data_IF_102059977064
#
_entry.id   IF_102059977064
#
_cell.length_a   1.000
_cell.length_b   1.000
_cell.length_c   1.000
_cell.angle_alpha   90.00
_cell.angle_beta   90.00
_cell.angle_gamma   90.00
#
_symmetry.space_group_name_H-M   'P 1'
#
loop_
_entity.id
_entity.type
_entity.pdbx_description
1 polymer ?
#
# COMPACT_ATOMS: atom_id res chain seq x y z
N UNK A 1 -5.42 14.24 -27.64
CA UNK A 1 -4.81 14.03 -28.95
C UNK A 1 -4.20 12.66 -28.86
N UNK A 2 -5.09 11.50 -28.82
CA UNK A 2 -4.58 10.05 -29.20
C UNK A 2 -5.43 9.54 -30.05
N UNK A 3 -5.55 9.67 -31.18
CA UNK A 3 -6.31 9.24 -32.10
C UNK A 3 -5.22 8.97 -33.18
N UNK A 4 -5.47 7.60 -33.87
CA UNK A 4 -4.69 6.55 -34.78
C UNK A 4 -3.00 6.96 -34.19
N UNK A 5 -3.21 4.92 -33.92
CA UNK A 5 -2.29 4.08 -34.56
C UNK A 5 -2.27 2.71 -33.56
N UNK A 6 -3.73 1.92 -33.95
CA UNK A 6 -3.66 0.53 -33.62
C UNK A 6 -3.48 0.07 -35.30
N UNK A 7 -2.96 0.10 -35.77
CA UNK A 7 -2.88 -1.07 -37.14
C UNK A 7 -1.12 -1.18 -37.27
N UNK A 8 -0.79 -2.84 -37.36
CA UNK A 8 0.60 -3.14 -37.11
C UNK A 8 1.41 -3.61 -35.58
N UNK A 9 1.13 -4.53 -34.82
CA UNK A 9 1.95 -5.24 -34.58
C UNK A 9 1.72 -7.15 -35.04
N UNK A 10 2.78 -7.22 -35.69
CA UNK A 10 2.83 -8.48 -36.01
C UNK A 10 3.92 -9.24 -35.49
N UNK A 11 3.50 -10.43 -34.28
CA UNK A 11 4.57 -10.94 -33.51
C UNK A 11 5.77 -11.51 -34.44
N UNK A 12 6.77 -11.05 -33.84
CA UNK A 12 8.33 -11.41 -34.69
C UNK A 12 8.62 -12.59 -33.45
N UNK A 13 9.08 -14.13 -34.43
CA UNK A 13 9.50 -15.24 -33.73
C UNK A 13 10.23 -16.03 -34.84
N UNK A 14 11.62 -15.98 -34.62
CA UNK A 14 12.62 -16.47 -35.08
C UNK A 14 13.03 -17.86 -33.74
N UNK A 15 13.26 -18.69 -34.40
CA UNK A 15 13.44 -19.76 -34.98
C UNK A 15 13.80 -21.29 -34.26
N UNK A 16 13.25 -22.35 -35.34
CA UNK A 16 14.07 -23.09 -35.86
C UNK A 16 13.72 -24.86 -36.23
N UNK A 17 13.72 -25.04 -37.65
CA UNK A 17 13.50 -26.38 -38.43
C UNK A 17 12.95 -27.26 -37.83
N UNK A 18 12.11 -28.36 -38.47
CA UNK A 18 12.20 -28.74 -40.07
C UNK A 18 10.82 -30.06 -40.18
N UNK A 19 10.16 -29.52 -41.52
CA UNK A 19 9.35 -30.74 -41.65
C UNK A 19 7.85 -29.87 -41.55
N UNK A 20 7.41 -29.49 -42.67
CA UNK A 20 5.76 -28.45 -42.66
C UNK A 20 4.98 -29.79 -42.80
N UNK A 21 4.13 -30.57 -41.78
CA UNK A 21 2.76 -30.37 -42.28
C UNK A 21 2.15 -29.18 -42.23
N UNK A 22 1.64 -28.85 -43.47
CA UNK A 22 0.93 -27.28 -43.49
C UNK A 22 -0.81 -27.86 -42.31
N UNK A 23 -0.09 -26.93 -41.05
CA UNK A 23 -1.50 -26.93 -39.93
C UNK A 23 -2.76 -26.09 -40.93
N UNK A 24 -3.26 -26.57 -41.20
CA UNK A 24 -4.47 -25.53 -41.33
C UNK A 24 -4.94 -25.43 -40.32
N UNK A 25 -4.92 -23.73 -40.25
CA UNK A 25 -5.73 -22.97 -39.41
C UNK A 25 -7.41 -23.14 -39.20
N UNK A 26 -7.67 -23.54 -40.26
CA UNK A 26 -9.55 -24.07 -39.66
C UNK A 26 -9.98 -25.04 -39.58
N UNK A 27 -8.99 -25.78 -39.10
CA UNK A 27 -9.40 -27.45 -38.26
C UNK A 27 -9.39 -26.91 -36.81
N UNK A 28 -8.55 -25.70 -36.08
CA UNK A 28 -8.58 -25.27 -34.85
C UNK A 28 -9.59 -23.80 -34.41
N UNK A 29 -10.45 -23.73 -35.38
CA UNK A 29 -11.27 -22.81 -35.55
C UNK A 29 -12.77 -23.20 -34.75
N UNK A 30 -12.76 -23.59 -33.84
CA UNK A 30 -14.10 -24.26 -32.92
C UNK A 30 -15.29 -23.56 -33.73
N UNK A 31 -16.02 -24.27 -34.73
CA UNK A 31 -17.18 -23.73 -35.10
C UNK A 31 -18.59 -23.83 -33.51
N UNK A 32 -18.21 -24.28 -32.67
CA UNK A 32 -18.75 -23.17 -31.44
C UNK A 32 -17.70 -23.06 -30.45
N UNK A 33 -17.84 -22.24 -29.96
CA UNK A 33 -17.10 -21.76 -28.93
C UNK A 33 -18.54 -22.09 -27.64
N UNK A 34 -18.14 -23.43 -26.76
CA UNK A 34 -18.63 -23.28 -25.64
C UNK A 34 -18.13 -22.69 -24.60
N UNK A 35 -19.24 -21.54 -24.28
CA UNK A 35 -19.01 -20.80 -23.15
C UNK A 35 -18.93 -21.77 -21.81
N UNK A 36 -17.97 -21.30 -21.25
CA UNK A 36 -18.19 -22.63 -19.56
C UNK A 36 -19.42 -22.10 -19.20
N UNK A 37 -20.27 -23.11 -18.37
CA UNK A 37 -21.43 -23.32 -17.91
C UNK A 37 -21.62 -21.76 -17.07
N UNK A 38 -22.85 -21.11 -17.67
CA UNK A 38 -23.12 -20.13 -16.79
C UNK A 38 -23.94 -19.99 -15.24
N UNK A 39 -22.67 -19.44 -14.24
CA UNK A 39 -24.18 -19.37 -12.89
C UNK A 39 -25.24 -17.77 -13.18
N UNK A 40 -26.40 -18.04 -13.12
CA UNK A 40 -27.07 -16.63 -13.28
C UNK A 40 -26.77 -16.35 -11.77
N UNK A 41 -26.52 -14.93 -11.90
CA UNK A 41 -26.11 -14.06 -10.71
C UNK A 41 -27.39 -14.90 -9.26
N UNK A 42 -26.15 -15.11 -8.31
CA UNK A 42 -26.86 -15.89 -6.97
C UNK A 42 -27.18 -14.47 -5.91
N UNK A 43 -26.99 -13.14 -6.14
CA UNK A 43 -27.47 -11.95 -4.95
C UNK A 43 -28.75 -11.70 -5.12
N UNK A 44 -29.21 -11.16 -5.16
CA UNK A 44 -30.22 -10.29 -5.57
C UNK A 44 -30.28 -8.81 -4.37
N UNK A 45 -30.24 -7.92 -5.15
CA UNK A 45 -30.36 -6.62 -4.53
C UNK A 45 -31.62 -5.87 -4.84
N UNK A 46 -32.58 -5.56 -3.67
CA UNK A 46 -34.34 -5.08 -4.15
C UNK A 46 -34.11 -3.73 -3.18
N UNK A 47 -34.28 -3.09 -3.95
CA UNK A 47 -34.61 -1.11 -3.86
C UNK A 47 -35.85 -1.06 -2.96
N UNK A 48 -36.00 -0.46 -1.61
CA UNK A 48 -37.59 -0.26 -0.98
C UNK A 48 -37.41 1.11 -0.88
N UNK A 49 -38.59 1.50 -1.34
CA UNK A 49 -38.63 3.42 -2.03
C UNK A 49 -39.00 4.16 -0.24
N UNK A 50 -38.65 3.36 0.49
CA UNK A 50 -39.19 3.49 2.21
C UNK A 50 -38.45 3.41 3.37
N UNK A 51 -37.48 4.22 3.22
CA UNK A 51 -36.31 4.21 4.32
C UNK A 51 -36.13 5.20 4.77
N UNK A 52 -37.68 5.17 6.00
CA UNK A 52 -37.40 6.43 6.45
C UNK A 52 -36.48 7.23 6.49
N UNK A 53 -36.45 8.87 7.04
CA UNK A 53 -35.59 9.60 6.96
C UNK A 53 -34.77 9.35 8.79
N UNK A 54 -34.24 7.98 8.75
CA UNK A 54 -33.00 8.31 9.64
C UNK A 54 -32.14 9.54 9.13
N UNK A 55 -31.92 10.37 9.62
CA UNK A 55 -30.37 10.90 9.58
C UNK A 55 -29.45 10.03 10.18
N UNK A 56 -29.38 9.74 9.04
CA UNK A 56 -27.91 8.68 9.49
C UNK A 56 -26.69 9.78 8.94
N UNK A 57 -26.32 9.90 10.53
CA UNK A 57 -25.29 10.20 10.72
C UNK A 57 -24.05 9.60 9.66
N UNK A 58 -23.37 10.73 9.54
CA UNK A 58 -22.23 9.67 8.46
C UNK A 58 -21.43 8.81 9.32
N UNK A 59 -21.93 7.97 9.75
CA UNK A 59 -20.95 6.98 10.59
C UNK A 59 -20.69 6.23 8.68
N UNK A 60 -19.64 5.51 8.47
CA UNK A 60 -18.98 5.31 7.11
C UNK A 60 -20.04 3.54 7.50
N UNK A 61 -20.46 3.74 6.49
CA UNK A 61 -21.06 1.94 6.32
C UNK A 61 -19.69 0.82 6.87
N UNK A 62 -18.44 0.68 6.08
CA UNK A 62 -17.74 -0.12 6.55
C UNK A 62 -17.77 -0.50 8.09
N UNK A 63 -18.21 0.39 9.06
CA UNK A 63 -18.61 -0.10 10.43
C UNK A 63 -20.00 -0.69 10.58
N UNK A 64 -20.81 -0.81 9.34
CA UNK A 64 -21.76 -1.45 9.80
C UNK A 64 -22.53 -3.10 9.20
N UNK A 65 -21.58 -3.69 9.14
CA UNK A 65 -21.40 -4.90 8.10
C UNK A 65 -21.30 -5.41 10.00
N UNK A 66 -21.74 -6.10 10.20
CA UNK A 66 -22.25 -6.32 11.71
C UNK A 66 -21.32 -7.27 12.30
N UNK A 67 -20.30 -7.74 11.54
CA UNK A 67 -19.15 -8.87 11.86
C UNK A 67 -17.85 -8.27 11.68
N UNK A 68 -17.44 -7.17 12.04
CA UNK A 68 -16.06 -6.57 11.09
C UNK A 68 -15.13 -6.88 11.71
N UNK A 69 -14.33 -7.87 10.88
CA UNK A 69 -12.88 -8.47 11.23
C UNK A 69 -12.31 -7.13 10.11
N UNK A 70 -11.90 -6.15 10.91
CA UNK A 70 -11.24 -5.23 10.48
C UNK A 70 -9.22 -6.05 10.93
N UNK A 71 -8.64 -5.70 9.45
CA UNK A 71 -7.42 -6.85 9.59
C UNK A 71 -6.93 -6.05 10.77
N UNK A 72 -6.14 -7.06 11.32
CA UNK A 72 -5.36 -6.75 12.73
C UNK A 72 -5.51 -5.81 13.74
N UNK A 73 -6.87 -4.94 13.89
CA UNK A 73 -7.23 -4.23 14.61
C UNK A 73 -7.17 -4.53 16.35
N UNK A 74 -6.67 -3.64 17.01
CA UNK A 74 -7.12 -3.93 18.24
C UNK A 74 -7.88 -4.52 18.75
N UNK A 75 -8.05 -5.39 19.38
CA UNK A 75 -8.77 -6.12 20.54
C UNK A 75 -10.09 -5.25 21.25
N UNK A 76 -11.55 -4.86 20.99
CA UNK A 76 -12.39 -4.02 21.30
C UNK A 76 -11.90 -2.67 21.08
N UNK A 77 -10.81 -1.95 19.85
CA UNK A 77 -10.62 -0.76 19.34
C UNK A 77 -11.98 -0.75 18.30
N UNK A 78 -12.02 0.52 18.14
CA UNK A 78 -13.64 1.07 16.92
C UNK A 78 -12.65 1.77 16.24
N UNK A 79 -13.25 1.68 15.03
CA UNK A 79 -12.78 2.62 13.91
C UNK A 79 -13.28 4.30 14.65
N UNK A 80 -12.51 5.82 14.29
CA UNK A 80 -12.83 6.82 14.93
C UNK A 80 -13.02 7.62 13.71
N UNK A 81 -13.11 8.51 13.36
CA UNK A 81 -13.31 9.52 12.69
C UNK A 81 -12.31 10.51 13.21
N UNK A 82 -11.38 11.48 12.71
CA UNK A 82 -10.00 12.16 13.15
C UNK A 82 -10.14 13.19 12.08
N UNK A 83 -10.00 14.21 12.65
CA UNK A 83 -9.57 15.37 11.67
C UNK A 83 -8.26 15.18 10.80
N UNK A 84 -7.95 15.77 9.95
CA UNK A 84 -7.04 16.35 9.52
C UNK A 84 -6.40 18.00 9.41
N UNK A 85 -5.55 18.35 10.66
CA UNK A 85 -5.18 19.75 11.16
C UNK A 85 -4.45 20.16 10.78
N UNK A 86 -3.74 19.49 9.76
CA UNK A 86 -1.99 19.93 8.81
C UNK A 86 -2.07 18.31 7.50
N UNK A 87 -1.67 19.57 6.23
CA UNK A 87 -1.08 18.93 5.67
C UNK A 87 0.12 19.28 5.12
N UNK A 88 1.40 18.75 5.00
CA UNK A 88 2.70 19.63 4.14
C UNK A 88 3.34 18.52 2.50
N UNK A 89 3.73 18.61 2.23
CA UNK A 89 4.38 18.31 0.98
C UNK A 89 6.12 18.43 0.91
N UNK A 90 6.48 17.10 1.68
CA UNK A 90 7.83 17.09 2.03
C UNK A 90 8.52 16.77 0.67
N UNK A 91 8.21 16.20 -0.68
CA UNK A 91 8.78 15.88 -1.90
C UNK A 91 7.70 16.38 -3.00
N UNK A 92 8.02 17.05 -4.06
CA UNK A 92 7.22 17.02 -5.29
C UNK A 92 7.24 15.96 -6.39
N UNK A 93 6.15 15.53 -6.95
CA UNK A 93 6.69 14.45 -8.13
C UNK A 93 7.72 15.46 -9.07
N UNK A 94 8.64 13.89 -9.52
CA UNK A 94 9.87 14.06 -10.74
C UNK A 94 9.47 13.47 -11.43
N UNK A 95 9.20 13.98 -12.58
CA UNK A 95 9.21 12.68 -13.96
C UNK A 95 10.03 12.36 -14.60
N UNK A 96 11.66 13.54 -14.55
CA UNK A 96 12.54 13.14 -15.15
C UNK A 96 13.33 11.58 -14.13
N UNK A 97 13.30 12.44 -13.29
CA UNK A 97 13.65 11.12 -11.83
C UNK A 97 12.72 10.08 -12.03
N UNK A 98 11.38 10.13 -12.28
CA UNK A 98 10.57 9.24 -11.80
C UNK A 98 10.32 9.14 -10.08
N UNK A 99 10.25 10.54 -9.97
CA UNK A 99 10.25 10.93 -8.22
C UNK A 99 8.30 10.86 -7.62
N UNK A 100 8.32 10.32 -7.10
CA UNK A 100 6.87 9.86 -6.50
C UNK A 100 6.45 11.37 -5.06
N UNK A 101 5.89 12.09 -5.52
CA UNK A 101 5.08 13.41 -4.49
C UNK A 101 4.91 12.54 -3.15
N UNK A 102 5.80 13.32 -1.62
CA UNK A 102 5.67 12.54 -0.72
C UNK A 102 4.53 13.87 -0.05
N UNK A 103 4.10 13.53 0.99
CA UNK A 103 2.99 14.14 1.94
C UNK A 103 3.03 13.54 3.18
N UNK A 104 3.20 14.68 4.16
CA UNK A 104 3.03 14.21 5.38
C UNK A 104 1.33 15.19 5.71
N UNK A 105 0.42 14.16 6.80
CA UNK A 105 -0.70 14.50 7.22
C UNK A 105 -0.34 14.59 9.03
N UNK A 106 -1.22 15.42 9.21
CA UNK A 106 -1.19 15.86 10.91
C UNK A 106 -2.18 15.63 10.89
N UNK A 107 -2.61 14.30 12.21
CA UNK A 107 -4.29 13.83 12.74
C UNK A 107 -4.06 14.61 13.85
N UNK A 108 -5.70 15.62 14.26
CA UNK A 108 -5.71 15.55 15.70
C UNK A 108 -6.71 14.92 16.78
N UNK A 109 -5.99 14.03 17.03
CA UNK A 109 -6.44 12.74 18.01
C UNK A 109 -6.66 13.64 19.28
N UNK A 110 -7.97 13.02 19.63
CA UNK A 110 -8.04 13.71 21.34
C UNK A 110 -7.61 13.34 22.14
N UNK A 111 -6.76 12.07 22.56
CA UNK A 111 -6.13 11.43 23.54
C UNK A 111 -4.75 10.65 22.58
N UNK A 112 -3.78 11.06 22.23
CA UNK A 112 -2.57 10.71 21.57
C UNK A 112 -1.84 9.55 22.23
N UNK A 113 -1.67 9.60 23.82
CA UNK A 113 -0.43 9.08 24.83
C UNK A 113 -1.15 8.01 24.73
N UNK A 114 -2.27 7.63 25.09
CA UNK A 114 -2.73 6.22 25.16
C UNK A 114 -2.86 5.75 24.07
N UNK A 115 -3.60 6.40 22.41
CA UNK A 115 -3.58 5.55 21.82
C UNK A 115 -2.41 4.91 20.88
N UNK A 116 -1.23 5.10 20.59
CA UNK A 116 -0.53 4.67 20.30
C UNK A 116 1.27 5.11 20.52
N UNK A 117 2.26 4.24 20.22
CA UNK A 117 3.49 4.19 20.01
C UNK A 117 4.67 4.26 19.07
N UNK A 118 5.63 4.98 18.72
CA UNK A 118 6.62 5.18 17.69
C UNK A 118 6.58 3.47 17.25
N UNK A 119 6.46 3.30 15.96
CA UNK A 119 6.42 2.24 14.99
C UNK A 119 5.01 1.19 15.01
N UNK A 120 3.96 1.96 15.82
CA UNK A 120 2.51 1.39 15.48
C UNK A 120 2.25 1.39 13.68
N UNK A 121 1.17 1.02 13.90
CA UNK A 121 0.39 1.16 12.21
C UNK A 121 -1.06 1.29 13.10
N UNK A 122 -1.48 2.28 12.25
CA UNK A 122 -3.05 2.65 11.46
C UNK A 122 -3.78 2.02 10.50
N UNK A 123 -5.02 1.37 10.56
CA UNK A 123 -5.57 1.27 8.87
C UNK A 123 -6.55 2.50 9.23
N UNK A 124 -6.29 3.15 7.70
CA UNK A 124 -7.23 3.77 7.24
C UNK A 124 -8.39 3.19 6.39
N UNK A 125 -9.24 3.68 6.48
CA UNK A 125 -11.13 3.00 6.21
C UNK A 125 -10.79 3.62 4.73
N UNK A 126 -10.55 3.65 2.98
CA UNK A 126 -10.52 3.90 2.25
C UNK A 126 -12.30 4.48 1.32
N UNK A 127 -12.09 5.38 0.47
CA UNK A 127 -13.38 5.48 0.04
C UNK A 127 -13.16 5.76 -1.24
N UNK A 128 -13.74 4.78 -2.61
CA UNK A 128 -13.74 5.34 -3.95
C UNK A 128 -14.36 6.51 -4.19
N UNK A 129 -13.95 6.70 -5.19
CA UNK A 129 -14.33 8.16 -6.15
C UNK A 129 -15.56 7.37 -7.02
N UNK A 130 -16.60 7.50 -7.09
CA UNK A 130 -17.50 6.81 -7.94
C UNK A 130 -18.07 7.95 -8.56
N UNK A 131 -17.88 8.03 -10.13
CA UNK A 131 -18.78 8.53 -11.02
C UNK A 131 -19.89 8.18 -11.52
N UNK A 132 -21.06 8.11 -11.65
CA UNK A 132 -22.30 7.63 -12.25
C UNK A 132 -21.46 5.90 -12.38
N UNK A 133 -22.95 5.00 -11.60
CA UNK A 133 -23.17 3.78 -11.82
C UNK A 133 -24.76 3.12 -11.77
N UNK A 134 -25.16 2.85 -13.24
CA UNK A 134 -26.37 2.34 -13.28
C UNK A 134 -27.04 1.92 -12.83
N UNK A 135 -28.01 1.58 -11.87
CA UNK A 135 -28.71 0.70 -11.26
C UNK A 135 -29.90 -0.25 -11.52
N UNK A 136 -30.23 -1.45 -11.79
CA UNK A 136 -31.70 -1.94 -11.87
C UNK A 136 -31.16 -3.53 -11.73
N UNK A 137 -32.30 -4.54 -11.17
CA UNK A 137 -31.96 -5.69 -11.18
C UNK A 137 -33.22 -6.24 -10.13
N UNK A 138 -33.61 -7.90 -10.31
CA UNK A 138 -34.71 -8.26 -9.41
C UNK A 138 -34.17 -9.87 -9.54
N UNK A 139 -34.46 -11.29 -8.59
CA UNK A 139 -34.49 -12.33 -8.03
C UNK A 139 -33.37 -12.77 -7.45
N UNK A 140 -33.38 -13.94 -6.58
CA UNK A 140 -33.62 -14.75 -5.29
C UNK A 140 -32.79 -15.95 -4.88
N UNK A 141 -31.73 -16.03 -4.04
CA UNK A 141 -31.43 -16.27 -2.51
C UNK A 141 -30.19 -17.20 -2.82
N UNK A 142 -29.28 -16.36 -1.94
CA UNK A 142 -28.20 -16.80 -2.01
C UNK A 142 -27.43 -15.92 -0.73
N UNK A 143 -26.56 -16.27 0.22
CA UNK A 143 -25.92 -15.90 1.64
C UNK A 143 -25.17 -14.79 0.94
N UNK A 144 -25.57 -13.21 1.69
CA UNK A 144 -24.68 -12.31 1.11
C UNK A 144 -23.45 -12.42 1.86
N UNK A 145 -22.08 -11.99 1.17
CA UNK A 145 -20.66 -11.87 1.63
C UNK A 145 -20.99 -10.80 3.38
N UNK A 146 -20.32 -11.57 3.96
CA UNK A 146 -20.49 -10.77 5.52
C UNK A 146 -20.15 -10.14 5.88
N UNK A 147 -19.46 -8.61 5.45
CA UNK A 147 -18.60 -7.90 4.84
C UNK A 147 -19.89 -6.44 4.28
N UNK A 148 -20.45 -6.67 3.53
CA UNK A 148 -21.87 -6.53 2.92
C UNK A 148 -22.78 -6.06 3.85
N UNK A 149 -23.46 -4.72 4.44
CA UNK A 149 -24.60 -4.29 5.47
C UNK A 149 -25.56 -4.92 4.45
N UNK A 150 -26.76 -5.18 5.39
CA UNK A 150 -28.01 -5.83 5.30
C UNK A 150 -28.90 -4.59 4.53
N UNK A 151 -28.59 -3.51 4.57
CA UNK A 151 -29.41 -2.22 4.86
C UNK A 151 -28.15 -1.21 4.21
N UNK A 152 -28.17 -1.32 2.56
CA UNK A 152 -27.09 0.23 2.51
C UNK A 152 -27.81 0.66 0.88
N UNK A 153 -27.46 1.99 0.22
CA UNK A 153 -28.15 2.48 -0.83
C UNK A 153 -26.54 1.86 -1.48
N UNK A 154 -27.01 1.79 -2.86
CA UNK A 154 -26.17 1.09 -4.26
C UNK A 154 -24.67 2.56 -4.21
N UNK A 155 -24.85 3.76 -4.11
CA UNK A 155 -23.82 4.68 -3.70
C UNK A 155 -22.64 4.14 -2.44
N UNK A 156 -23.38 3.77 -1.50
CA UNK A 156 -22.90 3.33 -0.28
C UNK A 156 -22.16 2.33 -0.30
N UNK A 157 -22.62 1.37 -0.90
CA UNK A 157 -21.93 -0.02 -1.50
C UNK A 157 -20.53 0.05 -2.01
N UNK A 158 -20.92 0.95 -3.33
CA UNK A 158 -19.80 0.93 -4.40
C UNK A 158 -18.79 2.07 -3.78
N UNK A 159 -18.93 2.89 -2.75
CA UNK A 159 -18.06 3.46 -2.63
C UNK A 159 -16.86 3.26 -1.50
N UNK A 160 -17.72 2.40 -0.15
CA UNK A 160 -17.44 2.00 0.76
C UNK A 160 -16.88 0.82 0.86
N UNK A 161 -17.98 -0.21 0.37
CA UNK A 161 -17.19 -1.97 1.04
C UNK A 161 -17.29 -2.57 -0.61
N UNK A 162 -16.46 -2.35 -2.03
CA UNK A 162 -16.27 -2.85 -3.00
C UNK A 162 -15.19 -2.54 -3.67
N UNK A 163 -14.37 -2.90 -3.99
CA UNK A 163 -12.84 -2.65 -4.51
C UNK A 163 -13.27 -2.33 -6.01
N UNK A 164 -14.06 -1.43 -6.33
CA UNK A 164 -14.20 -0.99 -7.78
C UNK A 164 -12.73 -0.92 -8.83
N UNK A 165 -11.54 -0.77 -7.94
CA UNK A 165 -10.01 -0.73 -8.69
C UNK A 165 -9.56 -1.81 -8.61
N UNK A 166 -10.03 -3.07 -8.40
CA UNK A 166 -9.41 -4.24 -8.20
C UNK A 166 -9.44 -4.64 -9.82
N UNK A 167 -7.86 -5.79 -9.67
CA UNK A 167 -8.40 -6.51 -11.02
C UNK A 167 -9.02 -7.41 -11.12
N UNK A 168 -9.72 -6.96 -11.94
CA UNK A 168 -10.84 -8.00 -12.65
C UNK A 168 -10.05 -9.34 -13.10
N UNK A 169 -10.47 -10.29 -12.46
CA UNK A 169 -10.20 -11.93 -12.93
C UNK A 169 -10.95 -12.25 -14.14
N UNK A 170 -10.28 -13.41 -15.25
CA UNK A 170 -11.04 -13.43 -15.97
C UNK A 170 -12.70 -13.99 -16.27
N UNK A 171 -12.84 -14.75 -14.66
CA UNK A 171 -14.50 -15.04 -14.71
C UNK A 171 -15.37 -14.11 -14.43
N UNK A 172 -14.96 -12.90 -13.90
CA UNK A 172 -15.65 -11.66 -14.13
C UNK A 172 -15.75 -11.07 -15.28
N UNK A 173 -14.38 -10.57 -16.27
CA UNK A 173 -14.78 -10.28 -17.61
C UNK A 173 -15.43 -11.17 -18.67
N UNK A 174 -15.93 -12.58 -18.40
CA UNK A 174 -16.74 -13.07 -19.03
C UNK A 174 -17.69 -12.88 -18.85
N UNK A 175 -18.38 -12.52 -17.31
CA UNK A 175 -19.52 -11.98 -16.67
C UNK A 175 -19.96 -10.74 -17.60
N UNK A 176 -18.88 -9.63 -17.54
CA UNK A 176 -19.26 -8.64 -18.14
C UNK A 176 -19.74 -8.36 -19.83
N UNK A 177 -19.03 -9.81 -20.44
CA UNK A 177 -19.00 -9.75 -21.86
C UNK A 177 -20.79 -10.25 -22.27
N UNK A 178 -21.23 -11.06 -21.01
CA UNK A 178 -22.61 -11.15 -21.56
C UNK A 178 -23.39 -9.92 -21.00
N UNK A 179 -22.97 -8.76 -20.43
CA UNK A 179 -23.61 -7.52 -20.03
C UNK A 179 -23.70 -6.51 -21.19
N UNK A 180 -22.73 -6.53 -22.46
CA UNK A 180 -22.72 -6.22 -23.24
C UNK A 180 -23.87 -6.14 -24.57
N UNK A 181 -24.58 -5.01 -24.82
CA UNK A 181 -25.57 -5.15 -25.84
C UNK A 181 -25.05 -5.24 -27.39
N UNK A 182 -23.41 -4.64 -27.57
CA UNK A 182 -22.59 -4.91 -28.92
C UNK A 182 -21.93 -5.95 -28.87
N UNK A 183 -22.21 -6.53 -29.86
CA UNK A 183 -21.03 -8.00 -30.17
C UNK A 183 -19.51 -7.76 -30.12
N UNK A 184 -19.08 -6.83 -30.66
CA UNK A 184 -17.82 -6.28 -30.48
C UNK A 184 -17.20 -6.37 -29.49
N UNK A 185 -17.72 -5.41 -28.17
CA UNK A 185 -17.51 -5.63 -27.11
C UNK A 185 -17.51 -6.53 -26.25
N UNK A 186 -18.63 -7.23 -26.74
CA UNK A 186 -19.11 -8.53 -26.06
C UNK A 186 -17.48 -9.44 -26.78
N UNK A 187 -17.26 -9.61 -27.60
CA UNK A 187 -16.47 -10.62 -27.87
C UNK A 187 -14.72 -10.12 -28.04
N UNK A 188 -14.87 -8.85 -27.54
CA UNK A 188 -13.55 -8.26 -26.99
C UNK A 188 -13.14 -8.82 -25.50
N UNK A 189 -14.28 -8.59 -24.23
CA UNK A 189 -14.39 -8.94 -23.54
C UNK A 189 -14.35 -10.41 -23.30
N UNK A 190 -14.94 -11.41 -24.06
CA UNK A 190 -14.61 -13.26 -23.79
C UNK A 190 -13.60 -13.15 -24.39
N UNK A 191 -12.60 -12.80 -24.99
CA UNK A 191 -11.38 -12.67 -25.71
C UNK A 191 -10.88 -12.63 -24.66
N UNK A 192 -10.55 -11.42 -23.69
CA UNK A 192 -9.56 -11.28 -22.56
C UNK A 192 -9.82 -12.65 -21.92
N UNK A 193 -11.16 -13.22 -21.40
CA UNK A 193 -11.26 -13.99 -20.43
C UNK A 193 -10.65 -15.64 -20.98
N UNK A 194 -10.30 -15.99 -22.26
CA UNK A 194 -10.20 -17.21 -22.58
C UNK A 194 -8.68 -17.23 -22.77
N UNK A 195 -8.75 -18.77 -23.33
CA UNK A 195 -7.55 -19.15 -22.57
C UNK A 195 -6.41 -18.64 -23.96
N UNK A 196 -6.67 -18.64 -24.87
CA UNK A 196 -6.17 -18.19 -26.30
C UNK A 196 -5.77 -16.78 -26.21
N UNK A 197 -6.86 -16.16 -25.54
CA UNK A 197 -6.73 -14.36 -24.84
C UNK A 197 -5.10 -14.36 -24.14
N UNK A 198 -5.04 -15.02 -23.44
CA UNK A 198 -3.84 -14.89 -22.05
C UNK A 198 -2.94 -13.94 -22.37
N UNK A 199 -2.49 -13.97 -23.43
CA UNK A 199 -1.39 -12.91 -23.98
C UNK A 199 -2.02 -11.61 -23.49
N UNK A 200 -3.13 -11.37 -24.00
CA UNK A 200 -3.55 -9.81 -23.97
C UNK A 200 -4.42 -9.57 -22.58
N UNK A 201 -4.84 -10.81 -21.70
CA UNK A 201 -5.41 -10.46 -20.64
C UNK A 201 -4.13 -10.17 -19.45
N UNK A 202 -3.05 -10.75 -19.92
CA UNK A 202 -1.49 -10.15 -18.86
C UNK A 202 -0.84 -8.67 -19.40
N UNK A 203 -0.86 -8.41 -20.60
CA UNK A 203 -0.96 -7.10 -21.63
C UNK A 203 -1.53 -5.87 -20.65
N UNK A 204 -2.58 -6.08 -21.34
CA UNK A 204 -4.04 -4.92 -20.38
C UNK A 204 -4.28 -4.69 -19.74
N UNK A 205 -3.97 -5.90 -18.58
CA UNK A 205 -4.73 -5.99 -17.31
C UNK A 205 -3.69 -5.72 -16.41
N UNK A 206 -2.64 -7.22 -16.52
CA UNK A 206 -1.59 -7.15 -15.69
C UNK A 206 -0.59 -5.99 -15.51
N UNK A 207 0.18 -5.79 -16.81
CA UNK A 207 1.26 -5.17 -17.15
C UNK A 207 0.67 -3.64 -17.35
N UNK A 208 -0.48 -3.56 -18.05
CA UNK A 208 -1.25 -1.91 -18.22
C UNK A 208 -1.65 -1.64 -17.54
N UNK A 209 -2.11 -2.59 -16.77
CA UNK A 209 -2.97 -1.92 -15.25
C UNK A 209 -4.80 -1.79 -15.50
N UNK A 210 -5.02 -1.98 -16.57
CA UNK A 210 -6.73 -1.93 -16.76
C UNK A 210 -7.30 -2.60 -15.80
N UNK A 211 -8.14 -1.47 -15.34
CA UNK A 211 -9.60 -1.46 -14.29
C UNK A 211 -10.95 -1.37 -14.46
N UNK A 212 -11.58 -2.19 -13.72
CA UNK A 212 -13.42 -2.05 -13.82
C UNK A 212 -14.14 -1.04 -14.41
N UNK A 213 -13.61 0.05 -13.80
CA UNK A 213 -13.83 1.30 -14.71
C UNK A 213 -13.47 1.52 -16.10
N UNK A 214 -12.34 1.40 -16.44
CA UNK A 214 -11.65 1.67 -17.83
C UNK A 214 -11.89 0.95 -19.13
N UNK A 215 -12.81 -0.70 -18.39
CA UNK A 215 -13.32 -1.57 -19.15
C UNK A 215 -14.83 -0.91 -19.63
N UNK A 216 -15.89 -0.12 -18.56
CA UNK A 216 -16.81 0.04 -18.49
C UNK A 216 -17.29 1.62 -19.46
N UNK A 217 -15.95 2.31 -19.91
CA UNK A 217 -15.38 3.12 -20.49
C UNK A 217 -15.10 2.84 -21.94
N UNK A 218 -14.74 1.61 -21.76
CA UNK A 218 -13.82 1.05 -23.28
C UNK A 218 -15.06 0.39 -24.41
N UNK A 219 -15.88 -0.48 -23.25
CA UNK A 219 -16.75 -1.38 -23.73
C UNK A 219 -18.69 -0.38 -22.93
N UNK A 220 -18.95 0.56 -23.43
CA UNK A 220 -19.96 1.93 -23.16
C UNK A 220 -21.11 0.84 -23.63
N UNK A 221 -21.49 -0.16 -24.30
CA UNK A 221 -22.37 -1.08 -24.13
C UNK A 221 -23.03 -1.92 -22.99
N UNK A 222 -21.49 -2.18 -22.45
CA UNK A 222 -21.37 -2.87 -21.15
C UNK A 222 -22.47 -2.44 -20.00
N UNK A 223 -23.26 -3.25 -19.73
CA UNK A 223 -24.38 -2.64 -18.43
C UNK A 223 -24.50 -3.36 -17.00
N UNK A 224 -23.56 -4.26 -16.47
CA UNK A 224 -23.40 -5.08 -15.53
C UNK A 224 -24.32 -4.72 -14.32
N UNK A 225 -24.71 -5.33 -13.66
CA UNK A 225 -26.09 -5.05 -12.85
C UNK A 225 -25.29 -5.17 -11.15
N UNK A 226 -25.99 -4.60 -10.26
CA UNK A 226 -25.35 -4.13 -9.00
C UNK A 226 -25.01 -5.62 -8.27
N UNK A 227 -25.81 -6.82 -8.37
CA UNK A 227 -25.58 -8.01 -8.10
C UNK A 227 -24.06 -8.58 -8.85
N UNK A 228 -24.04 -8.57 -10.01
CA UNK A 228 -22.89 -9.05 -10.60
C UNK A 228 -21.87 -8.39 -10.08
N UNK A 229 -21.95 -7.24 -9.63
CA UNK A 229 -20.63 -6.01 -9.15
C UNK A 229 -20.36 -6.92 -7.49
N UNK A 230 -21.53 -7.39 -6.81
CA UNK A 230 -20.87 -7.72 -5.37
C UNK A 230 -20.48 -9.30 -5.37
N UNK A 231 -21.03 -10.06 -6.84
CA UNK A 231 -20.34 -11.32 -6.51
C UNK A 231 -19.16 -10.90 -6.72
N UNK A 232 -18.22 -10.66 -7.47
CA UNK A 232 -17.13 -10.40 -8.15
C UNK A 232 -15.73 -9.41 -7.66
N UNK A 233 -16.55 -8.33 -7.18
CA UNK A 233 -15.71 -7.48 -6.39
C UNK A 233 -15.47 -7.64 -5.32
N UNK A 234 -14.03 -7.92 -5.09
CA UNK A 234 -13.29 -7.85 -3.47
C UNK A 234 -13.82 -6.94 -2.57
N UNK A 235 -13.94 -7.05 -1.17
CA UNK A 235 -14.21 -6.17 -0.39
C UNK A 235 -13.09 -4.54 -0.45
N UNK A 236 -13.47 -3.60 -0.88
CA UNK A 236 -12.38 -2.54 -0.45
C UNK A 236 -11.85 -2.68 1.52
N UNK A 237 -10.55 -3.37 1.24
CA UNK A 237 -10.10 -3.11 2.28
C UNK A 237 -9.22 -1.90 2.96
N UNK A 238 -9.42 -1.56 4.23
CA UNK A 238 -8.41 -0.29 5.15
C UNK A 238 -6.95 -0.80 4.34
N UNK A 239 -6.07 0.35 4.77
CA UNK A 239 -4.83 0.47 4.10
C UNK A 239 -4.45 0.74 5.72
N UNK A 240 -2.90 -0.04 5.95
CA UNK A 240 -1.81 0.59 6.78
C UNK A 240 -0.96 1.49 6.89
N UNK A 241 -0.85 2.46 7.43
CA UNK A 241 0.53 3.09 7.70
C UNK A 241 1.06 3.09 8.75
N UNK A 242 2.44 3.04 8.76
CA UNK A 242 3.17 3.59 10.25
C UNK A 242 3.20 5.20 10.82
N UNK A 243 2.88 5.14 11.96
CA UNK A 243 3.03 6.20 12.50
C UNK A 243 4.59 6.77 12.30
N UNK A 244 3.89 8.23 12.08
CA UNK A 244 5.77 8.95 12.01
C UNK A 244 6.38 9.89 13.07
N UNK A 245 5.54 9.85 14.71
CA UNK A 245 5.97 10.57 15.57
C UNK A 245 5.93 10.07 16.96
N UNK A 246 6.59 10.30 17.95
CA UNK A 246 6.23 9.63 18.56
C UNK A 246 4.97 10.80 19.58
N UNK A 247 4.19 10.39 20.51
CA UNK A 247 2.64 10.44 21.00
C UNK A 247 3.12 12.00 21.88
N UNK A 248 3.12 13.09 21.36
CA UNK A 248 3.53 14.52 21.83
C UNK A 248 1.68 15.90 21.93
N UNK A 249 1.46 15.62 22.93
CA UNK A 249 -0.03 16.35 22.96
C UNK A 249 -0.85 15.57 21.92
N UNK A 250 -1.38 16.04 20.84
CA UNK A 250 -2.78 15.45 20.64
C UNK A 250 -2.21 15.08 18.78
N UNK A 251 -0.74 15.09 18.26
CA UNK A 251 -0.60 14.80 17.25
C UNK A 251 -0.51 13.78 16.37
N UNK A 252 -0.98 13.24 15.59
CA UNK A 252 -0.47 11.68 14.75
C UNK A 252 0.05 12.04 13.62
N UNK A 253 1.22 11.70 13.18
CA UNK A 253 1.63 12.15 11.87
C UNK A 253 1.59 10.92 11.08
N UNK A 254 1.55 11.05 9.99
CA UNK A 254 1.94 9.75 8.61
C UNK A 254 2.19 10.70 7.45
N UNK A 255 2.87 9.84 6.94
CA UNK A 255 4.08 10.39 5.58
C UNK A 255 3.91 9.21 4.67
N UNK A 256 3.10 9.70 3.52
CA UNK A 256 3.27 8.42 2.44
C UNK A 256 3.10 8.97 1.21
N UNK A 257 3.39 8.09 -0.25
CA UNK A 257 3.87 8.95 -1.44
C UNK A 257 2.86 8.28 -2.14
N UNK A 258 2.43 9.29 -3.27
CA UNK A 258 1.36 9.16 -4.08
C UNK A 258 1.72 8.65 -5.81
N UNK A 259 1.48 7.61 -6.34
CA UNK A 259 2.02 7.11 -7.68
C UNK A 259 1.57 8.26 -8.58
N UNK A 260 2.50 8.85 -9.27
CA UNK A 260 1.76 9.39 -10.48
C UNK A 260 0.88 9.08 -11.69
N UNK A 261 1.04 7.98 -12.05
CA UNK A 261 -0.27 7.36 -13.21
C UNK A 261 -1.22 6.81 -12.69
N UNK A 262 -1.01 6.19 -11.37
CA UNK A 262 -2.04 5.10 -10.60
C UNK A 262 -1.87 5.45 -9.30
N UNK A 263 -2.21 6.36 -8.66
CA UNK A 263 -3.12 6.90 -7.21
C UNK A 263 -3.47 5.91 -6.89
N UNK A 264 -3.01 5.03 -5.66
CA UNK A 264 -4.06 4.09 -4.65
C UNK A 264 -5.40 4.89 -4.36
N UNK A 265 -6.27 4.03 -4.00
CA UNK A 265 -7.08 4.38 -3.79
C UNK A 265 -7.37 5.83 -2.58
N UNK A 266 -6.41 4.51 -1.70
CA UNK A 266 -6.67 5.41 0.14
C UNK A 266 -5.68 6.63 0.18
N UNK A 267 -4.20 6.84 -0.99
CA UNK A 267 -3.77 7.92 -1.01
C UNK A 267 -4.01 9.22 -1.80
N UNK A 268 -4.90 9.11 -3.04
CA UNK A 268 -5.25 10.07 -3.86
C UNK A 268 -6.75 10.49 -2.46
N UNK A 269 -7.41 9.53 -2.34
CA UNK A 269 -8.18 10.71 -0.87
C UNK A 269 -7.48 10.94 -0.50
N UNK A 270 -6.72 10.81 0.21
CA UNK A 270 -5.68 11.40 1.64
C UNK A 270 -5.57 12.81 0.83
N UNK A 271 -4.87 12.83 -0.53
CA UNK A 271 -4.39 14.55 -1.32
C UNK A 271 -5.27 14.70 -1.67
N UNK A 272 -6.48 14.37 -1.99
CA UNK A 272 -7.49 15.31 -2.28
C UNK A 272 -8.18 15.99 -0.89
N UNK A 273 -7.72 15.24 0.21
CA UNK A 273 -8.77 15.72 1.39
C UNK A 273 -7.40 16.63 1.88
N UNK A 274 -6.09 16.39 1.39
CA UNK A 274 -5.27 17.37 2.21
C UNK A 274 -5.27 18.89 1.55
N UNK A 275 -5.68 18.40 0.04
CA UNK A 275 -5.57 19.95 -0.65
C UNK A 275 -5.91 21.53 -0.32
N UNK A 276 -7.10 21.11 0.42
CA UNK A 276 -7.56 22.49 1.17
C UNK A 276 -6.25 23.22 1.84
N UNK A 277 -5.99 22.23 2.92
CA UNK A 277 -4.89 22.98 3.66
C UNK A 277 -3.52 23.16 3.02
N UNK A 278 -3.19 22.52 2.14
CA UNK A 278 -1.68 22.89 1.22
C UNK A 278 -1.55 24.03 0.55
N UNK A 279 -2.95 24.43 0.26
CA UNK A 279 -3.62 25.70 -0.60
C UNK A 279 -3.78 26.84 0.44
N UNK A 280 -3.42 26.56 1.52
CA UNK A 280 -3.87 27.50 2.82
C UNK A 280 -5.13 28.35 2.64
N UNK A 281 -5.95 27.42 2.15
CA UNK A 281 -7.62 27.65 2.61
C UNK A 281 -7.71 27.15 3.75
N UNK A 282 -8.30 28.44 4.11
CA UNK A 282 -9.01 28.12 5.88
C UNK A 282 -10.30 27.49 5.70
N UNK A 283 -10.10 26.24 5.60
CA UNK A 283 -12.03 25.37 5.56
C UNK A 283 -12.32 25.56 6.51
N UNK A 284 -13.75 25.95 6.27
CA UNK A 284 -14.45 26.17 7.87
C UNK A 284 -14.74 25.30 8.48
N UNK A 285 -14.65 23.98 8.17
CA UNK A 285 -14.61 22.59 8.71
C UNK A 285 -13.33 21.56 8.08
N UNK A 286 -12.46 21.28 9.29
CA UNK A 286 -11.42 20.41 9.34
C UNK A 286 -11.97 18.88 8.02
N UNK A 287 -11.29 18.33 7.36
CA UNK A 287 -11.35 17.51 6.28
C UNK A 287 -11.71 15.91 7.56
N UNK A 288 -12.05 15.04 7.64
CA UNK A 288 -11.65 14.06 8.10
C UNK A 288 -11.77 12.55 7.59
N UNK A 289 -11.43 11.52 8.45
CA UNK A 289 -10.67 10.69 8.09
C UNK A 289 -11.32 9.73 9.07
N UNK A 290 -11.03 8.03 8.85
CA UNK A 290 -11.46 6.99 9.38
C UNK A 290 -10.73 6.12 9.59
N UNK A 291 -10.19 6.18 11.23
CA UNK A 291 -9.25 5.15 11.42
C UNK A 291 -9.23 3.98 12.47
N UNK A 292 -7.85 3.22 12.85
CA UNK A 292 -8.49 2.43 13.63
C UNK A 292 -6.99 2.16 14.24
N UNK A 293 -6.48 1.56 15.08
CA UNK A 293 -5.40 0.97 15.85
C UNK A 293 -5.12 -0.58 15.33
N UNK A 294 -4.17 -0.66 15.08
CA UNK A 294 -3.34 -1.99 14.45
C UNK A 294 -3.25 -2.63 15.71
N UNK A 295 -2.86 -3.71 15.73
CA UNK A 295 -2.60 -4.56 16.91
C UNK A 295 -0.87 -4.17 17.09
N UNK A 296 -0.59 -4.19 18.62
CA UNK A 296 0.90 -4.09 18.88
C UNK A 296 1.50 -5.56 17.59
N UNK A 297 2.67 -4.67 17.32
CA UNK A 297 3.55 -5.95 16.53
C UNK A 297 5.17 -5.48 17.20
N UNK A 298 6.09 -6.60 16.99
CA UNK A 298 7.66 -6.42 17.23
C UNK A 298 8.47 -5.41 17.25
N UNK A 299 7.62 -4.48 15.68
CA UNK A 299 8.05 -3.20 15.62
C UNK A 299 8.23 -1.93 16.67
N UNK A 300 7.36 -2.20 17.31
CA UNK A 300 6.96 -0.92 18.15
C UNK A 300 8.73 -0.54 19.24
N UNK A 301 8.47 0.57 19.50
CA UNK A 301 9.50 1.51 20.11
C UNK A 301 8.97 2.18 21.62
N UNK A 302 9.84 1.55 22.74
CA UNK A 302 9.49 1.67 23.73
C UNK A 302 10.47 3.15 24.79
N UNK A 303 10.23 3.30 25.24
CA UNK A 303 11.14 3.75 25.99
C UNK A 303 12.27 3.14 26.93
N UNK A 304 11.65 1.82 27.33
CA UNK A 304 12.15 0.89 28.01
C UNK A 304 13.38 0.42 26.90
N UNK A 305 12.91 -0.07 25.60
CA UNK A 305 13.72 -0.10 24.41
C UNK A 305 14.81 0.57 23.97
N UNK A 306 14.12 2.06 23.78
CA UNK A 306 15.16 3.14 24.11
C UNK A 306 16.01 3.00 24.59
N UNK A 307 16.70 2.91 25.88
CA UNK A 307 17.68 2.67 27.17
C UNK A 307 18.25 1.66 27.40
N UNK A 308 17.89 0.68 27.29
CA UNK A 308 18.16 -0.55 27.68
C UNK A 308 18.96 -1.36 26.03
N UNK A 309 18.59 -1.04 24.86
CA UNK A 309 19.07 -1.44 23.83
C UNK A 309 19.83 -0.59 22.66
N UNK A 310 20.91 -1.09 21.79
CA UNK A 310 21.60 -0.28 20.94
C UNK A 310 20.43 -0.57 19.54
N UNK A 311 21.02 0.23 18.02
CA UNK A 311 19.57 0.15 17.52
C UNK A 311 20.34 0.43 16.16
N UNK A 312 20.13 -0.50 14.87
CA UNK A 312 20.40 0.01 13.70
C UNK A 312 18.92 -0.32 13.08
N UNK A 313 18.79 0.92 12.19
CA UNK A 313 17.59 1.69 11.54
C UNK A 313 18.11 1.80 10.02
N UNK A 314 17.15 1.31 9.72
CA UNK A 314 17.55 1.27 7.91
C UNK A 314 15.80 1.15 6.96
N UNK A 315 15.57 2.56 6.76
CA UNK A 315 14.76 2.72 5.63
C UNK A 315 14.90 3.59 4.51
N UNK A 316 13.98 3.30 3.58
CA UNK A 316 14.42 3.86 2.64
C UNK A 316 12.93 4.61 2.07
N UNK A 317 13.38 5.89 1.53
CA UNK A 317 11.99 6.91 0.89
C UNK A 317 11.16 7.17 2.37
N UNK A 318 10.09 7.22 2.43
CA UNK A 318 8.61 6.67 3.21
C UNK A 318 8.61 5.95 4.42
N UNK A 319 9.23 5.24 4.00
CA UNK A 319 9.97 3.95 5.44
C UNK A 319 10.55 4.68 6.56
N UNK A 320 11.12 6.20 6.12
CA UNK A 320 11.83 6.29 7.12
C UNK A 320 10.62 7.14 8.57
N UNK A 321 9.37 6.91 8.17
CA UNK A 321 8.28 7.15 8.68
C UNK A 321 8.73 7.11 10.57
N UNK A 322 8.26 5.24 10.94
CA UNK A 322 8.66 4.75 12.27
C UNK A 322 9.60 5.99 12.81
N UNK A 323 10.83 5.59 12.28
CA UNK A 323 11.98 5.91 12.54
C UNK A 323 12.27 7.45 12.94
N UNK A 324 11.79 8.32 12.37
CA UNK A 324 11.35 9.74 12.74
C UNK A 324 10.57 9.69 14.37
N UNK A 325 9.64 8.75 14.67
CA UNK A 325 8.80 8.57 15.77
C UNK A 325 10.06 8.01 16.68
N UNK A 326 10.54 7.39 16.59
CA UNK A 326 11.68 6.83 17.47
C UNK A 326 12.90 7.24 17.73
N UNK A 327 13.41 8.55 16.65
CA UNK A 327 14.41 9.84 17.35
C UNK A 327 13.68 10.47 18.07
N UNK A 328 11.93 10.99 17.35
CA UNK A 328 11.74 12.19 18.71
C UNK A 328 11.72 11.15 20.20
N UNK A 329 10.81 9.82 20.08
CA UNK A 329 10.69 9.48 21.25
C UNK A 329 12.27 9.65 21.98
N UNK A 330 13.17 9.47 21.52
CA UNK A 330 15.01 9.41 22.35
C UNK A 330 14.74 10.89 22.66
N UNK A 331 14.80 11.86 21.69
CA UNK A 331 15.24 13.06 21.74
C UNK A 331 14.20 13.26 22.93
N UNK A 332 13.36 13.38 23.16
CA UNK A 332 12.40 13.94 24.43
C UNK A 332 12.66 12.74 25.58
N UNK A 333 12.91 11.37 26.08
CA UNK A 333 13.35 11.01 26.86
C UNK A 333 14.56 11.72 27.41
N UNK A 334 15.49 12.40 26.75
CA UNK A 334 17.30 12.83 27.13
C UNK A 334 16.34 14.12 27.82
N UNK A 335 15.41 15.02 26.97
CA UNK A 335 15.30 16.24 27.11
C UNK A 335 14.69 16.85 28.72
N UNK A 336 13.87 15.57 28.42
CA UNK A 336 12.97 15.64 30.31
C UNK A 336 13.84 15.01 31.39
N UNK A 337 15.04 14.92 30.58
CA UNK A 337 16.05 14.09 32.18
C UNK A 337 15.12 12.92 32.43
N UNK A 338 14.47 12.08 31.56
CA UNK A 338 14.10 10.63 32.20
C UNK A 338 15.05 9.86 31.92
N UNK A 339 15.91 9.79 31.22
CA UNK A 339 17.32 8.68 31.32
C UNK A 339 18.34 10.03 30.90
N UNK A 340 19.52 9.66 31.84
CA UNK A 340 20.70 10.37 31.56
C UNK A 340 21.60 9.82 30.41
N UNK A 341 21.63 8.81 29.82
CA UNK A 341 21.77 8.12 28.46
C UNK A 341 20.89 7.25 28.04
N UNK A 342 20.68 7.35 26.65
CA UNK A 342 20.02 6.08 25.98
C UNK A 342 21.03 5.29 24.97
N UNK A 343 20.53 4.11 25.00
CA UNK A 343 20.99 3.43 23.80
C UNK A 343 21.41 3.65 22.60
N UNK A 344 22.63 3.60 22.00
CA UNK A 344 23.04 4.05 20.35
C UNK A 344 22.27 3.97 19.42
N UNK A 345 22.06 4.85 18.56
CA UNK A 345 21.49 4.43 17.39
C UNK A 345 22.08 4.54 16.43
N UNK A 346 22.09 4.14 14.96
CA UNK A 346 22.77 4.08 13.88
C UNK A 346 21.37 4.24 12.69
N UNK A 347 21.29 4.96 11.87
CA UNK A 347 20.56 5.11 11.04
C UNK A 347 21.40 4.73 9.07
N UNK A 348 20.66 3.78 8.99
CA UNK A 348 20.84 3.65 7.23
C UNK A 348 19.84 4.09 6.16
N UNK A 349 19.53 5.53 5.29
CA UNK A 349 18.40 5.75 4.84
C UNK A 349 18.67 5.91 3.08
N UNK A 350 18.20 5.77 2.32
CA UNK A 350 18.13 5.50 1.05
C UNK A 350 16.98 6.15 0.51
N UNK A 351 17.21 7.13 -0.92
CA UNK A 351 16.33 8.16 -1.31
C UNK A 351 16.77 7.99 -2.96
N UNK A 352 15.95 8.85 -3.52
CA UNK A 352 16.45 9.05 -5.14
C UNK A 352 17.76 10.15 -4.75
N UNK A 353 17.05 11.24 -4.17
CA UNK A 353 18.40 12.49 -4.09
C UNK A 353 18.12 13.00 -2.92
N UNK A 354 18.37 14.00 -2.09
CA UNK A 354 18.28 14.48 -1.08
C UNK A 354 17.05 15.05 -0.35
N UNK A 355 16.27 15.80 -1.72
CA UNK A 355 15.16 15.86 -1.75
C UNK A 355 13.68 15.84 -1.74
N UNK A 356 14.45 13.96 -2.16
CA UNK A 356 13.36 13.25 -1.63
C UNK A 356 13.40 12.63 -0.24
N UNK A 357 13.91 12.89 0.19
CA UNK A 357 14.22 12.22 1.63
C UNK A 357 13.43 12.81 2.84
N UNK A 358 12.21 11.90 3.46
CA UNK A 358 11.44 13.08 4.21
C UNK A 358 12.48 13.33 5.41
N UNK A 359 11.98 14.59 5.81
CA UNK A 359 12.36 15.14 7.35
C UNK A 359 14.08 15.20 7.31
N UNK A 360 15.00 14.98 5.94
CA UNK A 360 16.30 15.01 6.17
C UNK A 360 16.80 15.96 7.31
N UNK A 361 16.52 17.51 7.09
CA UNK A 361 17.30 18.46 8.36
C UNK A 361 16.72 18.20 9.76
N UNK A 362 16.11 17.38 9.86
CA UNK A 362 15.46 16.77 11.43
C UNK A 362 16.07 15.91 11.49
N UNK A 363 16.89 14.72 10.88
CA UNK A 363 17.33 13.82 11.38
C UNK A 363 19.47 14.18 11.26
N UNK A 364 19.81 15.12 10.35
CA UNK A 364 20.83 15.67 10.78
C UNK A 364 20.91 16.50 12.24
N UNK A 365 19.65 17.05 12.16
CA UNK A 365 19.80 17.85 13.91
C UNK A 365 19.55 16.80 14.90
N UNK A 366 19.20 15.36 14.85
CA UNK A 366 19.53 14.76 15.55
C UNK A 366 20.85 14.05 15.92
N UNK A 367 21.31 14.03 14.19
CA UNK A 367 23.07 13.60 14.84
C UNK A 367 23.99 14.64 15.74
N UNK A 368 23.39 16.08 15.14
CA UNK A 368 24.15 16.57 15.63
C UNK A 368 23.70 16.68 17.55
N UNK A 369 22.79 16.63 17.88
CA UNK A 369 22.61 16.61 19.12
C UNK A 369 22.74 15.28 19.65
N UNK A 370 23.13 14.33 18.87
CA UNK A 370 23.45 12.96 19.77
C UNK A 370 22.67 12.06 20.36
N UNK A 371 21.12 12.38 19.13
CA UNK A 371 19.87 11.27 19.62
C UNK A 371 20.46 10.31 18.82
N UNK A 372 21.04 10.73 17.46
CA UNK A 372 21.36 9.47 16.46
C UNK A 372 22.98 9.52 16.52
N UNK A 373 23.57 8.64 16.68
CA UNK A 373 25.04 7.94 17.08
C UNK A 373 26.18 8.47 15.37
N UNK A 374 25.58 7.43 14.59
CA UNK A 374 25.64 7.96 13.24
C UNK A 374 24.72 7.89 12.49
N UNK A 375 24.54 8.73 11.13
CA UNK A 375 23.80 8.29 9.99
C UNK A 375 24.62 8.58 8.57
N UNK A 376 23.89 7.35 7.64
CA UNK A 376 24.17 7.08 6.66
C UNK A 376 23.50 6.93 5.28
N UNK A 377 23.82 7.85 4.43
CA UNK A 377 22.81 8.95 3.37
C UNK A 377 23.26 7.70 1.74
N UNK A 378 22.38 7.23 1.54
CA UNK A 378 22.55 6.88 -0.16
C UNK A 378 21.37 7.85 -0.92
N UNK A 379 21.95 8.01 -2.25
CA UNK A 379 20.76 8.49 -3.64
C UNK A 379 21.11 7.84 -4.74
N UNK A 380 20.16 6.89 -4.90
CA UNK A 380 19.97 6.81 -6.17
C UNK A 380 20.07 7.04 -7.45
N UNK A 381 19.48 8.16 -7.10
CA UNK A 381 19.83 9.35 -8.17
C UNK A 381 20.35 10.72 -8.11
N UNK A 382 20.83 10.72 -7.08
CA UNK A 382 21.84 11.89 -7.04
C UNK A 382 23.22 11.31 -7.84
N UNK A 383 23.81 12.37 -9.06
CA UNK A 383 25.35 12.05 -9.39
C UNK A 383 26.22 12.32 -8.73
N UNK A 384 26.01 13.20 -7.56
CA UNK A 384 27.27 13.13 -6.68
C UNK A 384 27.33 11.91 -5.52
N UNK A 385 26.17 11.25 -5.31
CA UNK A 385 26.45 10.17 -4.18
C UNK A 385 27.98 9.71 -4.24
N UNK A 386 27.84 8.97 -3.03
CA UNK A 386 28.90 8.07 -2.89
C UNK A 386 28.86 6.68 -2.77
N UNK A 387 27.18 6.65 -2.70
CA UNK A 387 26.46 5.28 -2.20
C UNK A 387 25.13 5.63 -2.94
N UNK A 388 25.08 4.55 -3.96
CA UNK A 388 23.62 4.77 -4.18
C UNK A 388 22.15 4.29 -3.80
N UNK A 389 22.61 2.88 -3.21
CA UNK A 389 21.58 2.38 -2.41
C UNK A 389 22.03 1.68 -1.16
N UNK A 390 21.23 1.96 -0.08
CA UNK A 390 21.41 1.57 1.37
C UNK A 390 22.35 -0.21 1.64
N UNK A 391 22.01 -0.74 0.67
CA UNK A 391 23.22 -2.38 0.63
C UNK A 391 24.51 -2.03 0.25
N UNK A 392 25.01 -0.68 -1.10
CA UNK A 392 26.20 -0.74 -0.71
C UNK A 392 26.81 0.20 0.67
N UNK A 393 26.07 0.73 0.84
CA UNK A 393 26.23 1.64 2.60
C UNK A 393 26.90 0.68 3.14
N UNK A 394 25.75 -0.90 3.46
CA UNK A 394 25.87 -1.82 4.48
C UNK A 394 27.41 -2.41 4.53
N UNK A 395 27.50 -2.87 2.80
CA UNK A 395 28.77 -3.61 2.59
C UNK A 395 30.23 -2.38 2.72
N UNK A 396 29.75 -1.26 2.06
CA UNK A 396 31.34 -0.61 2.63
C UNK A 396 31.58 -0.13 4.05
N UNK A 397 30.49 -0.33 5.37
CA UNK A 397 30.76 -0.56 6.56
C UNK A 397 30.65 -1.81 6.98
N UNK A 398 30.67 -2.88 6.49
CA UNK A 398 30.38 -3.93 6.70
C UNK A 398 30.74 -4.31 8.09
N UNK A 399 32.25 -4.03 8.94
CA UNK A 399 33.31 -3.94 9.46
C UNK A 399 32.39 -3.74 10.71
N UNK A 400 32.45 -2.66 11.02
CA UNK A 400 31.35 -1.66 12.17
C UNK A 400 30.42 -2.16 12.13
N UNK A 401 29.24 -2.41 11.03
CA UNK A 401 27.77 -2.92 10.73
C UNK A 401 27.77 -3.71 11.84
N UNK A 402 28.47 -4.67 11.37
CA UNK A 402 28.29 -6.65 12.00
C UNK A 402 29.12 -6.19 13.53
N UNK A 403 29.86 -5.56 13.88
CA UNK A 403 30.86 -5.58 15.22
C UNK A 403 29.47 -4.98 15.83
N UNK A 404 29.23 -3.90 15.53
CA UNK A 404 27.81 -3.21 16.41
C UNK A 404 26.33 -3.79 16.13
N UNK A 405 26.09 -4.83 15.14
CA UNK A 405 24.97 -5.49 14.88
C UNK A 405 25.08 -7.05 16.05
N UNK A 406 26.30 -7.45 16.42
CA UNK A 406 26.97 -8.61 17.10
C UNK A 406 26.77 -8.39 18.28
N UNK A 407 26.42 -6.88 18.90
CA UNK A 407 26.00 -6.53 20.85
C UNK A 407 25.19 -7.08 20.69
N UNK A 408 25.03 -7.80 22.08
CA UNK A 408 24.41 -8.04 22.50
C UNK A 408 22.74 -7.55 22.66
N UNK A 409 22.59 -6.41 23.28
CA UNK A 409 21.67 -5.53 23.38
C UNK A 409 21.57 -4.68 22.03
N UNK A 410 22.06 -4.83 20.93
CA UNK A 410 21.97 -4.24 19.65
C UNK A 410 21.14 -5.12 18.57
N UNK A 411 19.71 -4.54 18.75
CA UNK A 411 18.24 -4.61 17.56
C UNK A 411 18.37 -4.11 16.39
N UNK A 412 18.10 -4.69 15.30
CA UNK A 412 18.21 -4.31 13.86
C UNK A 412 16.69 -4.32 13.71
N UNK A 413 16.15 -3.35 13.08
CA UNK A 413 14.89 -2.86 12.77
C UNK A 413 15.22 -2.52 11.07
N UNK A 414 13.70 -2.61 10.02
CA UNK A 414 14.13 -2.52 8.78
C UNK A 414 12.64 -2.30 8.31
N UNK A 415 12.80 -1.04 7.80
CA UNK A 415 11.54 -0.96 6.69
C UNK A 415 11.44 -0.16 5.64
N UNK A 416 10.26 -1.04 4.94
CA UNK A 416 11.29 -1.12 3.77
C UNK A 416 9.93 -1.64 2.54
N UNK A 417 10.00 -1.25 1.35
CA UNK A 417 9.24 -2.44 0.66
C UNK A 417 9.68 -3.77 0.97
N UNK A 418 8.39 -4.88 1.07
CA UNK A 418 8.55 -5.65 1.02
C UNK A 418 8.64 -6.98 0.12
N UNK A 419 8.63 -6.60 -1.77
CA UNK A 419 9.11 -6.41 -2.64
C UNK A 419 10.49 -7.17 -3.07
N UNK A 420 11.40 -6.05 -3.44
CA UNK A 420 12.53 -5.95 -3.60
C UNK A 420 13.87 -5.87 -3.06
N UNK A 421 13.35 -4.37 -2.63
CA UNK A 421 13.69 -3.47 -1.55
C UNK A 421 14.16 -4.13 -0.30
N UNK A 422 13.54 -5.10 0.60
CA UNK A 422 13.92 -5.90 1.70
C UNK A 422 14.37 -6.81 1.58
N UNK A 423 14.44 -7.49 0.50
CA UNK A 423 15.72 -8.63 0.02
C UNK A 423 16.77 -8.30 -0.22
N UNK A 424 17.02 -7.15 -0.50
CA UNK A 424 18.08 -6.79 -1.13
C UNK A 424 18.86 -6.03 0.17
N UNK A 425 18.39 -5.66 1.22
CA UNK A 425 18.49 -5.43 2.33
C UNK A 425 19.14 -6.64 3.05
N UNK A 426 18.26 -7.88 3.20
CA UNK A 426 18.43 -8.97 3.82
C UNK A 426 20.00 -9.19 3.27
N UNK A 427 20.05 -9.99 1.93
CA UNK A 427 21.22 -9.98 1.23
C UNK A 427 22.31 -9.41 1.69
N UNK A 428 22.30 -8.20 1.71
CA UNK A 428 23.52 -7.07 2.03
C UNK A 428 23.94 -7.64 3.54
N UNK A 429 23.26 -7.84 4.76
CA UNK A 429 23.45 -8.36 5.32
C UNK A 429 24.16 -9.77 6.15
N UNK A 430 23.52 -10.62 5.15
CA UNK A 430 24.29 -11.53 5.27
C UNK A 430 25.77 -11.92 4.24
N UNK A 431 25.83 -11.11 3.64
CA UNK A 431 27.20 -10.44 2.88
C UNK A 431 27.95 -10.10 3.46
N UNK A 432 27.42 -9.10 4.43
CA UNK A 432 28.04 -8.58 5.68
C UNK A 432 28.70 -9.62 6.92
N UNK A 433 27.79 -10.39 6.88
CA UNK A 433 28.41 -11.37 7.99
C UNK A 433 29.30 -12.80 7.27
N UNK A 434 28.74 -12.75 6.13
CA UNK A 434 30.12 -13.57 5.48
C UNK A 434 31.95 -13.52 5.36
N UNK A 435 31.62 -11.90 5.08
CA UNK A 435 32.68 -10.54 4.91
C UNK A 435 33.60 -10.61 6.72
N UNK A 436 32.80 -10.33 7.29
CA UNK A 436 33.51 -10.51 8.93
C UNK A 436 33.49 -11.75 9.65
N UNK A 437 32.28 -12.42 9.54
CA UNK A 437 32.79 -13.56 10.61
C UNK A 437 33.21 -14.09 10.08
N UNK A 438 33.90 -14.48 8.39
CA UNK A 438 33.81 -15.47 7.15
C UNK A 438 33.56 -17.11 7.37
N UNK A 439 31.90 -16.84 7.84
CA UNK A 439 31.46 -17.95 7.53
C UNK A 439 30.75 -17.70 6.40
N UNK A 440 30.31 -19.01 5.80
CA UNK A 440 29.24 -19.34 4.54
C UNK A 440 27.92 -18.52 4.59
N UNK A 441 27.41 -18.27 3.41
CA UNK A 441 26.38 -18.03 3.31
C UNK A 441 25.28 -18.86 4.14
N UNK A 442 25.33 -19.68 4.17
CA UNK A 442 24.03 -20.80 4.93
C UNK A 442 24.22 -20.68 6.16
N UNK A 443 25.33 -20.47 7.16
CA UNK A 443 25.96 -20.00 8.27
C UNK A 443 25.23 -18.42 8.93
N UNK A 444 25.22 -17.77 7.44
CA UNK A 444 24.73 -16.40 7.78
C UNK A 444 23.03 -16.38 8.06
N UNK A 445 22.29 -17.13 6.90
CA UNK A 445 21.03 -16.89 6.60
C UNK A 445 20.00 -17.88 7.88
N UNK A 446 21.16 -18.72 8.65
CA UNK A 446 20.69 -19.78 9.84
C UNK A 446 21.10 -18.41 11.00
N UNK A 447 22.19 -17.74 10.98
CA UNK A 447 22.12 -16.57 12.30
C UNK A 447 20.97 -15.47 11.91
N UNK A 448 20.85 -15.14 10.73
CA UNK A 448 19.65 -14.14 10.41
C UNK A 448 18.04 -14.38 10.86
N UNK A 449 17.82 -15.86 10.72
CA UNK A 449 16.57 -16.75 11.04
C UNK A 449 17.11 -16.65 12.37
N UNK A 450 18.30 -17.02 13.29
CA UNK A 450 18.00 -16.69 14.67
C UNK A 450 17.58 -15.42 15.30
N UNK A 451 17.94 -14.53 14.56
CA UNK A 451 18.14 -12.90 14.50
C UNK A 451 16.69 -12.53 14.61
N UNK A 452 15.79 -13.06 13.38
CA UNK A 452 14.35 -12.56 13.44
C UNK A 452 13.50 -13.82 14.10
N UNK A 453 13.93 -14.76 14.82
CA UNK A 453 13.27 -15.32 16.12
C UNK A 453 13.40 -15.07 17.10
N UNK A 454 14.36 -14.78 17.63
CA UNK A 454 14.71 -13.70 18.86
C UNK A 454 14.14 -12.24 19.03
N UNK A 455 13.89 -11.80 17.75
CA UNK A 455 13.75 -10.89 18.22
C UNK A 455 14.70 -9.63 17.76
N UNK A 456 15.68 -9.73 17.64
CA UNK A 456 16.96 -9.06 17.16
C UNK A 456 16.72 -8.26 15.70
N UNK A 457 15.77 -8.86 14.84
CA UNK A 457 15.92 -8.21 13.78
C UNK A 457 14.45 -8.18 13.51
N UNK A 458 13.94 -6.88 13.28
CA UNK A 458 12.53 -6.29 13.58
C UNK A 458 12.07 -6.02 11.78
N UNK A 459 11.28 -6.15 11.08
CA UNK A 459 11.11 -5.54 9.94
C UNK A 459 9.21 -5.75 9.75
N UNK A 460 9.19 -3.71 9.03
CA UNK A 460 7.93 -3.19 8.79
C UNK A 460 8.10 -3.21 7.00
N UNK A 461 7.02 -4.38 6.60
CA UNK A 461 7.30 -4.26 5.43
C UNK A 461 5.96 -4.09 4.82
N UNK A 462 5.90 -3.52 3.52
CA UNK A 462 4.58 -3.13 2.80
C UNK A 462 4.61 -3.77 1.49
N UNK A 463 3.79 -3.93 0.79
CA UNK A 463 3.77 -4.51 -0.46
C UNK A 463 2.80 -3.43 -1.67
#
# INVERSE_FOLDING_TARGET
MASKHIRNMVCASKSTASGFDILNIEDYILEKYVPPKLSDPIYSVVFVDSIVENKLTIKHSQLRCTELIWPFSRTGDMPMQVPIKAAQILAEADDELKGKRILEITLDMQTAEDYFQPGDTIGILPINNIKDISTKCSKKIAKLPTYIPTHCTPYRLLSDCLSIHAIPKKQFLNVLANCCENNDERAFLSSLSSKEGSCYYNELILERGLKLLDFLELCPSCKPTLEILIEHLPRLLPRPYSIANCPVGNDMKLIFSILPEKPGVTTDMLNNLAAPLLNAANPSELPKITIYARQPNKFRFTSQEANERNHILIGVGTALAPFLGFLELKQQLLANGIFKTLGDTWLFSGAINETHLPHRERILAYEEAGVLQRYFESFSRALSATYHYVQEQLLAHASEFVEFLMQENTVLYICADGGSISKSIETAVMECLVQVKHITLDEASQELKLFKGNGKYREDLWL
#
